data_IF_295383067467
#
_entry.id   IF_295383067467
#
_cell.length_a   1.000
_cell.length_b   1.000
_cell.length_c   1.000
_cell.angle_alpha   90.00
_cell.angle_beta   90.00
_cell.angle_gamma   90.00
#
_symmetry.space_group_name_H-M   'P 1'
#
loop_
_entity.id
_entity.type
_entity.pdbx_description
1 polymer ?
#
# COMPACT_ATOMS: atom_id res chain seq x y z
N UNK A 1 10.72 -9.29 -3.82
CA UNK A 1 11.99 -9.18 -2.74
C UNK A 1 11.70 -8.02 -1.32
N UNK A 2 10.62 -7.79 -1.12
CA UNK A 2 10.78 -6.79 0.14
C UNK A 2 10.16 -5.88 -0.53
N UNK A 3 10.53 -5.15 -1.21
CA UNK A 3 10.12 -3.91 -2.46
C UNK A 3 8.31 -3.46 -2.40
N UNK A 4 8.17 -2.45 -2.25
CA UNK A 4 6.66 -1.84 -2.39
C UNK A 4 6.36 -0.90 -3.76
N UNK A 5 5.30 -1.39 -4.22
CA UNK A 5 5.25 -0.93 -5.59
C UNK A 5 4.28 0.64 -5.54
N UNK A 6 4.38 1.45 -6.24
CA UNK A 6 4.09 2.55 -6.13
C UNK A 6 3.03 3.11 -5.99
N UNK A 7 1.68 2.59 -6.70
CA UNK A 7 0.72 2.56 -6.60
C UNK A 7 -0.10 1.44 -7.40
N UNK A 8 -1.63 1.46 -7.26
CA UNK A 8 -2.39 0.73 -8.38
C UNK A 8 -3.43 1.33 -8.33
N UNK A 9 -4.04 1.88 -9.81
CA UNK A 9 -5.01 2.50 -10.46
C UNK A 9 -6.34 2.42 -9.56
N UNK A 10 -6.88 3.19 -9.62
CA UNK A 10 -8.68 3.26 -9.29
C UNK A 10 -9.12 2.71 -10.05
N UNK A 11 -8.97 2.96 -11.58
CA UNK A 11 -10.03 2.82 -12.40
C UNK A 11 -9.33 1.46 -13.21
N UNK A 12 -10.51 0.55 -13.21
CA UNK A 12 -9.93 -0.69 -14.20
C UNK A 12 -11.16 -0.66 -15.08
N UNK A 13 -11.12 -1.91 -16.14
CA UNK A 13 -11.76 -2.60 -16.93
C UNK A 13 -12.68 -3.12 -15.85
N UNK A 14 -14.16 -3.30 -16.32
CA UNK A 14 -15.36 -4.14 -15.43
C UNK A 14 -15.24 -5.51 -15.96
N UNK A 15 -15.04 -5.88 -17.48
CA UNK A 15 -14.89 -6.85 -17.97
C UNK A 15 -13.69 -7.24 -18.99
N UNK A 16 -13.38 -8.33 -19.57
CA UNK A 16 -12.39 -8.40 -20.33
C UNK A 16 -12.49 -7.68 -21.98
N UNK A 17 -13.79 -7.86 -22.06
CA UNK A 17 -14.27 -7.16 -23.27
C UNK A 17 -14.74 -5.55 -23.20
N UNK A 18 -14.51 -5.03 -22.46
CA UNK A 18 -14.67 -3.89 -21.85
C UNK A 18 -13.99 -2.72 -22.63
N UNK A 19 -14.40 -1.42 -23.07
CA UNK A 19 -13.07 -0.61 -23.76
C UNK A 19 -12.58 0.90 -22.65
N UNK A 20 -13.95 1.21 -22.01
CA UNK A 20 -13.53 2.18 -21.15
C UNK A 20 -13.50 1.59 -19.59
N UNK A 21 -12.42 2.04 -19.02
CA UNK A 21 -12.29 1.82 -17.47
C UNK A 21 -13.56 2.57 -16.92
N UNK A 22 -13.37 2.14 -15.39
CA UNK A 22 -14.30 2.77 -14.59
C UNK A 22 -13.53 2.65 -13.45
N UNK A 23 -14.17 3.92 -12.14
CA UNK A 23 -13.66 4.35 -10.63
C UNK A 23 -14.15 2.69 -10.42
N UNK A 24 -13.20 2.07 -9.49
CA UNK A 24 -13.00 1.10 -8.55
C UNK A 24 -13.94 -0.27 -9.13
N UNK A 25 -13.83 -0.68 -10.33
CA UNK A 25 -14.73 -1.63 -11.15
C UNK A 25 -14.35 -2.79 -10.83
N UNK A 26 -12.83 -3.12 -10.71
CA UNK A 26 -12.37 -4.34 -10.15
C UNK A 26 -12.58 -4.59 -8.47
N UNK A 27 -13.07 -3.55 -7.70
CA UNK A 27 -13.15 -3.72 -6.06
C UNK A 27 -14.63 -3.66 -6.12
N UNK A 28 -15.59 -2.77 -6.61
CA UNK A 28 -16.96 -2.78 -6.10
C UNK A 28 -18.05 -3.84 -6.64
N UNK A 29 -18.95 -3.78 -5.54
CA UNK A 29 -19.90 -4.65 -6.07
C UNK A 29 -21.63 -4.05 -6.23
N UNK A 30 -22.42 -4.95 -7.20
CA UNK A 30 -23.61 -4.95 -6.41
C UNK A 30 -24.08 -5.64 -5.63
N UNK A 31 -25.72 -5.29 -4.90
CA UNK A 31 -25.50 -5.98 -3.81
C UNK A 31 -26.24 -7.50 -4.16
N UNK A 32 -26.97 -7.50 -5.40
CA UNK A 32 -28.01 -8.41 -5.92
C UNK A 32 -26.49 -9.64 -6.45
N UNK A 33 -25.44 -9.33 -6.71
CA UNK A 33 -24.32 -10.08 -7.13
C UNK A 33 -23.59 -10.44 -6.15
N UNK A 34 -23.70 -10.07 -4.84
CA UNK A 34 -23.46 -10.93 -3.07
C UNK A 34 -24.24 -11.93 -3.16
N UNK A 35 -25.63 -11.23 -3.13
CA UNK A 35 -26.82 -12.22 -3.01
C UNK A 35 -26.66 -13.18 -3.87
N UNK A 36 -26.95 -13.47 -5.08
CA UNK A 36 -26.43 -14.67 -5.77
C UNK A 36 -25.19 -14.98 -5.58
N UNK A 37 -23.89 -14.90 -5.02
CA UNK A 37 -22.72 -15.18 -5.18
C UNK A 37 -23.04 -16.16 -3.59
N UNK A 38 -23.34 -15.71 -3.07
CA UNK A 38 -23.24 -16.31 -1.09
C UNK A 38 -24.53 -17.14 -1.09
N UNK A 39 -25.59 -17.26 -2.13
CA UNK A 39 -27.16 -18.10 -1.85
C UNK A 39 -27.17 -19.31 -1.12
N UNK A 40 -26.29 -20.00 -1.62
CA UNK A 40 -26.03 -21.30 -1.39
C UNK A 40 -24.75 -21.56 0.23
N UNK A 41 -24.15 -20.41 0.56
CA UNK A 41 -23.19 -20.26 1.79
C UNK A 41 -24.57 -19.62 3.15
N UNK A 42 -23.83 -20.93 4.45
CA UNK A 42 -24.02 -19.87 5.66
C UNK A 42 -22.79 -19.26 6.58
N UNK A 43 -23.46 -18.94 7.55
CA UNK A 43 -22.56 -18.18 8.65
C UNK A 43 -22.96 -18.29 10.05
N UNK A 44 -22.74 -19.69 10.36
CA UNK A 44 -23.40 -20.15 11.32
C UNK A 44 -24.79 -20.65 11.22
N UNK A 45 -26.09 -20.42 11.59
CA UNK A 45 -27.66 -20.80 11.43
C UNK A 45 -27.80 -19.63 10.33
N UNK A 46 -27.45 -18.53 10.01
CA UNK A 46 -27.38 -17.44 9.15
C UNK A 46 -27.20 -17.73 7.86
N UNK A 47 -28.25 -17.24 6.79
CA UNK A 47 -27.75 -17.22 5.16
C UNK A 47 -26.44 -16.23 5.22
N UNK A 48 -25.36 -16.38 4.72
CA UNK A 48 -23.88 -16.02 4.63
C UNK A 48 -24.50 -14.57 3.95
N UNK A 49 -25.45 -14.51 3.30
CA UNK A 49 -25.27 -13.04 2.20
C UNK A 49 -26.03 -11.87 2.69
N UNK A 50 -26.93 -12.31 3.80
CA UNK A 50 -27.09 -11.71 5.23
C UNK A 50 -26.43 -11.13 6.30
N UNK A 51 -25.37 -11.82 6.66
CA UNK A 51 -24.78 -11.33 7.53
C UNK A 51 -23.10 -10.54 6.57
N UNK A 52 -23.05 -10.91 5.45
CA UNK A 52 -21.85 -10.35 4.99
C UNK A 52 -22.30 -8.56 4.50
N UNK A 53 -23.66 -8.84 4.02
CA UNK A 53 -24.09 -7.59 3.58
C UNK A 53 -24.54 -6.52 4.36
N UNK A 54 -24.70 -7.02 6.18
CA UNK A 54 -24.50 -6.29 7.28
C UNK A 54 -23.22 -5.79 7.84
N UNK A 55 -22.22 -6.88 7.60
CA UNK A 55 -21.02 -7.00 8.28
C UNK A 55 -19.78 -5.41 7.51
N UNK A 56 -20.02 -5.54 5.93
CA UNK A 56 -19.29 -5.14 5.10
C UNK A 56 -20.29 -4.01 4.50
N UNK A 57 -21.32 -3.32 5.59
CA UNK A 57 -22.17 -2.62 4.90
C UNK A 57 -22.65 -2.17 3.68
N UNK A 58 -23.19 -3.02 2.80
CA UNK A 58 -23.25 -3.31 1.97
C UNK A 58 -25.24 -2.77 1.45
N UNK A 59 -25.51 -1.70 0.74
CA UNK A 59 -26.74 -1.18 0.58
C UNK A 59 -26.97 -1.50 -0.78
N UNK A 60 -28.86 -1.55 -0.70
CA UNK A 60 -29.39 -1.67 -2.24
C UNK A 60 -28.76 -0.96 -3.60
N UNK A 61 -29.07 0.78 -2.97
CA UNK A 61 -28.56 1.34 -4.10
C UNK A 61 -26.62 2.34 -3.73
N UNK A 62 -26.14 1.10 -3.27
CA UNK A 62 -24.64 1.44 -3.34
C UNK A 62 -24.15 2.15 -1.70
N UNK A 63 -23.28 2.43 -1.48
CA UNK A 63 -22.48 2.33 -0.27
C UNK A 63 -21.57 4.06 -0.30
N UNK A 64 -21.35 4.59 -1.55
CA UNK A 64 -20.82 5.48 -1.20
C UNK A 64 -21.90 7.01 -1.30
N UNK A 65 -21.80 7.96 -0.47
CA UNK A 65 -22.09 8.90 -1.31
C UNK A 65 -22.40 10.25 -2.25
N UNK A 66 -23.35 10.58 -2.95
CA UNK A 66 -22.89 11.24 -4.11
C UNK A 66 -21.60 12.57 -3.88
N UNK A 67 -21.53 13.27 -2.53
CA UNK A 67 -20.42 14.17 -2.48
C UNK A 67 -19.21 13.10 -2.40
N UNK A 68 -18.89 12.05 -2.62
CA UNK A 68 -17.75 11.20 -2.37
C UNK A 68 -17.70 10.68 -4.10
N UNK A 69 -18.60 11.05 -5.05
CA UNK A 69 -18.88 9.96 -6.36
C UNK A 69 -19.25 11.45 -7.25
N UNK A 70 -18.78 12.35 -7.63
CA UNK A 70 -18.68 13.53 -8.16
C UNK A 70 -19.29 13.25 -9.85
N UNK A 71 -18.67 12.04 -10.03
CA UNK A 71 -18.59 11.24 -11.66
C UNK A 71 -20.36 10.63 -11.50
N UNK A 72 -20.54 10.10 -10.43
CA UNK A 72 -21.79 9.20 -10.56
C UNK A 72 -21.37 7.76 -10.92
N UNK A 73 -19.91 7.56 -10.91
CA UNK A 73 -19.14 5.86 -11.18
C UNK A 73 -19.96 4.90 -10.68
N UNK A 74 -20.13 5.40 -8.82
CA UNK A 74 -19.88 4.38 -7.72
C UNK A 74 -21.58 4.30 -7.76
N UNK A 75 -22.34 4.70 -8.20
CA UNK A 75 -23.99 4.83 -8.57
C UNK A 75 -24.54 2.95 -8.28
N UNK A 76 -24.93 2.73 -7.50
CA UNK A 76 -25.12 1.11 -7.24
C UNK A 76 -24.37 0.49 -6.88
N UNK A 77 -22.88 0.64 -6.75
CA UNK A 77 -21.89 0.23 -6.22
C UNK A 77 -21.61 -0.06 -4.65
N UNK A 78 -21.14 -0.65 -4.16
CA UNK A 78 -20.46 -0.90 -3.36
C UNK A 78 -19.22 -1.26 -2.72
N UNK A 79 -18.46 -0.68 -1.63
CA UNK A 79 -17.06 -0.51 -1.63
C UNK A 79 -17.17 -1.37 0.05
N UNK A 80 -16.59 -2.62 -0.11
CA UNK A 80 -16.48 -3.31 1.46
C UNK A 80 -15.98 -2.35 2.52
N UNK A 81 -16.82 -2.11 3.53
CA UNK A 81 -16.42 -1.21 4.27
C UNK A 81 -16.91 -1.93 5.91
N UNK A 82 -16.19 -2.18 6.74
CA UNK A 82 -16.74 -2.25 8.34
C UNK A 82 -16.97 -1.41 9.02
N UNK A 83 -18.05 -0.93 9.50
CA UNK A 83 -18.82 0.08 10.12
C UNK A 83 -18.85 0.15 11.61
N UNK A 84 -18.50 -1.23 12.30
CA UNK A 84 -18.29 -1.90 13.65
C UNK A 84 -17.66 -2.25 14.02
N UNK A 85 -17.17 -2.80 14.75
CA UNK A 85 -15.95 -4.00 15.08
C UNK A 85 -16.56 -5.59 14.98
N UNK A 86 -15.29 -6.30 15.20
CA UNK A 86 -15.85 -7.76 14.78
C UNK A 86 -16.77 -8.00 15.71
N UNK A 87 -16.63 -7.68 16.87
CA UNK A 87 -17.29 -8.49 18.28
C UNK A 87 -18.55 -7.80 18.39
N UNK A 88 -19.18 -6.12 17.55
CA UNK A 88 -20.30 -6.33 17.45
C UNK A 88 -20.96 -6.84 16.80
N UNK A 89 -21.06 -7.63 15.31
CA UNK A 89 -21.27 -8.24 14.75
C UNK A 89 -21.37 -9.72 15.16
N UNK A 90 -20.21 -10.40 15.90
CA UNK A 90 -20.94 -11.65 17.05
C UNK A 90 -22.03 -11.35 17.97
N UNK A 91 -22.20 -10.39 18.89
CA UNK A 91 -23.29 -10.02 19.63
C UNK A 91 -24.26 -9.89 18.38
N UNK A 92 -24.58 -9.25 17.33
CA UNK A 92 -25.77 -8.35 16.55
C UNK A 92 -26.18 -10.14 16.27
N UNK A 93 -25.26 -10.93 15.59
CA UNK A 93 -25.66 -12.13 14.70
C UNK A 93 -25.84 -13.32 15.86
N UNK A 94 -25.56 -13.43 16.82
CA UNK A 94 -25.29 -14.54 17.83
C UNK A 94 -24.35 -16.17 17.40
N UNK A 95 -23.58 -15.72 16.55
CA UNK A 95 -22.18 -16.13 15.95
C UNK A 95 -20.90 -16.22 17.00
N UNK A 96 -20.72 -17.24 17.40
CA UNK A 96 -19.06 -17.23 18.08
C UNK A 96 -18.10 -16.71 17.20
N UNK A 97 -16.91 -15.84 17.43
CA UNK A 97 -15.55 -15.15 17.07
C UNK A 97 -15.34 -15.93 15.84
N UNK A 98 -14.80 -17.60 16.10
CA UNK A 98 -14.02 -17.85 14.85
C UNK A 98 -15.03 -18.78 13.99
N UNK A 99 -15.94 -18.69 14.41
CA UNK A 99 -17.10 -19.27 13.13
C UNK A 99 -17.69 -18.04 12.32
N UNK A 100 -17.50 -17.06 12.66
CA UNK A 100 -17.89 -15.91 12.20
C UNK A 100 -17.01 -15.69 10.94
N UNK A 101 -15.87 -15.41 11.90
CA UNK A 101 -14.24 -14.92 11.14
C UNK A 101 -14.31 -16.05 9.74
N UNK A 102 -14.35 -17.40 10.20
CA UNK A 102 -14.12 -18.46 9.45
C UNK A 102 -15.09 -18.13 8.33
N UNK A 103 -16.28 -18.13 8.67
CA UNK A 103 -17.33 -17.80 7.46
C UNK A 103 -17.52 -16.44 6.72
N UNK A 104 -17.05 -15.30 7.25
CA UNK A 104 -16.96 -13.85 6.52
C UNK A 104 -15.06 -14.44 5.59
N UNK A 105 -14.54 -15.07 5.57
CA UNK A 105 -13.43 -15.31 5.21
C UNK A 105 -13.58 -15.98 3.67
N UNK A 106 -14.33 -17.26 4.16
CA UNK A 106 -14.55 -17.98 2.78
C UNK A 106 -16.09 -17.19 1.85
N UNK A 107 -16.82 -16.41 2.06
CA UNK A 107 -17.53 -15.27 1.79
C UNK A 107 -16.55 -14.40 0.67
N UNK A 108 -15.67 -14.03 1.64
CA UNK A 108 -14.50 -13.09 0.96
C UNK A 108 -13.31 -13.99 -0.16
N UNK A 109 -13.13 -15.42 0.26
CA UNK A 109 -12.60 -16.20 -1.10
C UNK A 109 -13.42 -16.50 -2.27
N UNK A 110 -14.65 -16.28 -1.96
CA UNK A 110 -15.78 -16.63 -3.46
C UNK A 110 -16.18 -15.29 -3.66
N UNK A 111 -16.37 -13.96 -3.47
CA UNK A 111 -16.36 -13.00 -3.92
C UNK A 111 -14.96 -12.73 -4.45
N UNK A 112 -13.53 -13.24 -4.10
CA UNK A 112 -12.57 -12.81 -4.86
C UNK A 112 -12.12 -13.92 -6.00
N UNK A 113 -12.52 -15.05 -6.12
CA UNK A 113 -12.54 -15.86 -6.74
C UNK A 113 -13.66 -14.79 -8.66
N UNK A 114 -14.54 -14.31 -8.24
CA UNK A 114 -15.29 -14.01 -9.50
C UNK A 114 -14.43 -12.54 -9.54
N UNK A 115 -13.98 -12.00 -8.96
CA UNK A 115 -12.86 -10.26 -9.08
C UNK A 115 -11.43 -10.36 -9.60
N UNK A 116 -11.01 -11.93 -9.48
CA UNK A 116 -10.15 -12.09 -10.35
C UNK A 116 -10.39 -12.45 -12.27
N UNK A 117 -10.93 -12.95 -12.12
CA UNK A 117 -11.68 -12.74 -13.40
C UNK A 117 -11.82 -11.48 -13.94
N UNK A 118 -11.96 -10.28 -13.83
CA UNK A 118 -11.83 -9.01 -13.80
C UNK A 118 -10.61 -8.83 -14.08
N UNK A 119 -10.18 -7.96 -15.38
CA UNK A 119 -8.85 -7.13 -14.99
C UNK A 119 -8.54 -6.36 -14.66
N UNK A 120 -7.37 -6.97 -14.03
CA UNK A 120 -6.59 -6.18 -12.47
C UNK A 120 -6.12 -4.87 -13.26
N UNK A 121 -6.45 -3.70 -12.11
CA UNK A 121 -5.61 -2.39 -12.67
C UNK A 121 -4.78 -2.27 -12.42
N UNK A 122 -4.03 -1.16 -13.23
CA UNK A 122 -2.88 -1.07 -13.61
C UNK A 122 -1.71 -0.72 -12.32
N UNK A 123 -0.97 -1.57 -12.59
CA UNK A 123 0.34 -1.52 -11.40
C UNK A 123 1.47 -0.39 -11.81
N UNK A 124 1.59 0.65 -11.24
CA UNK A 124 3.12 1.66 -11.54
C UNK A 124 3.86 0.49 -10.65
N UNK A 125 4.26 -0.28 -11.30
CA UNK A 125 5.16 -1.21 -10.27
C UNK A 125 6.81 -0.14 -10.34
N UNK A 126 7.03 0.86 -10.07
CA UNK A 126 8.25 1.84 -9.55
C UNK A 126 8.38 1.67 -8.17
N UNK A 127 9.05 1.14 -7.98
CA UNK A 127 10.21 1.39 -6.34
C UNK A 127 10.35 2.45 -5.77
N UNK A 128 9.83 3.30 -5.13
CA UNK A 128 10.24 4.44 -4.80
C UNK A 128 11.14 4.49 -3.44
N UNK A 129 12.51 4.84 -3.07
CA UNK A 129 13.02 5.06 -2.08
C UNK A 129 12.56 5.87 -1.14
N UNK A 130 11.57 7.09 -1.18
CA UNK A 130 11.14 7.79 -0.75
C UNK A 130 9.92 6.97 0.01
N UNK A 131 9.07 6.01 -0.87
CA UNK A 131 8.12 5.13 -0.47
C UNK A 131 8.23 4.23 0.23
N UNK A 132 9.91 3.97 0.17
CA UNK A 132 10.31 2.34 0.98
C UNK A 132 10.18 2.78 2.44
N UNK A 133 10.82 4.36 2.82
CA UNK A 133 11.20 4.47 3.73
C UNK A 133 9.71 5.02 4.69
N UNK A 134 8.69 5.55 4.11
CA UNK A 134 7.41 5.51 4.78
C UNK A 134 7.02 4.16 4.77
N UNK A 135 7.27 3.09 4.12
CA UNK A 135 6.58 1.51 4.42
C UNK A 135 7.29 1.14 5.53
N UNK A 136 8.53 1.33 5.68
CA UNK A 136 9.47 0.88 6.77
C UNK A 136 8.96 1.40 8.16
N UNK A 137 8.52 2.76 8.54
CA UNK A 137 7.88 3.82 9.09
C UNK A 137 6.51 3.42 9.80
N UNK A 138 5.79 3.38 8.67
CA UNK A 138 4.37 2.79 9.09
C UNK A 138 4.34 1.33 9.65
N UNK A 139 4.95 0.45 8.92
CA UNK A 139 5.31 -0.74 9.37
C UNK A 139 5.71 -0.87 10.93
N UNK A 140 6.90 -0.16 11.24
CA UNK A 140 7.13 -0.06 12.52
C UNK A 140 6.09 0.67 13.52
N UNK A 141 5.75 1.37 13.00
CA UNK A 141 4.52 2.27 13.74
C UNK A 141 3.20 1.15 14.28
N UNK A 142 2.60 0.15 13.04
CA UNK A 142 1.93 -0.74 13.49
C UNK A 142 2.62 -2.14 14.11
N UNK A 143 3.82 -2.17 14.51
CA UNK A 143 4.22 -2.78 15.26
C UNK A 143 3.80 -2.72 16.68
N UNK A 144 4.19 -1.25 16.74
CA UNK A 144 3.90 -0.56 18.37
C UNK A 144 2.46 -1.06 18.84
N UNK A 145 1.47 -0.54 17.62
CA UNK A 145 -0.17 -0.35 17.99
C UNK A 145 -0.56 -1.98 17.85
N UNK A 146 -0.13 -2.88 17.08
CA UNK A 146 -0.90 -4.60 16.82
C UNK A 146 -0.38 -5.01 17.59
N UNK A 147 1.41 -5.24 17.79
CA UNK A 147 1.87 -6.02 18.24
C UNK A 147 2.51 -7.63 17.53
N UNK A 148 2.18 -6.99 16.24
CA UNK A 148 1.97 -8.52 15.33
C UNK A 148 3.89 -8.56 14.52
N UNK A 149 4.47 -9.48 15.25
CA UNK A 149 6.34 -9.59 14.76
C UNK A 149 6.22 -10.13 13.03
N UNK A 150 5.26 -10.38 12.28
CA UNK A 150 5.45 -10.49 10.87
C UNK A 150 5.57 -9.00 10.05
N UNK A 151 5.33 -7.52 11.19
CA UNK A 151 5.24 -6.51 10.46
C UNK A 151 6.78 -5.89 10.30
N UNK A 152 7.72 -6.47 11.79
CA UNK A 152 8.94 -5.93 11.84
C UNK A 152 9.79 -6.77 10.31
N UNK A 153 9.22 -7.99 10.84
CA UNK A 153 9.96 -8.94 9.53
C UNK A 153 9.90 -8.09 7.88
N UNK A 154 8.52 -7.86 7.66
CA UNK A 154 8.42 -6.99 6.61
C UNK A 154 9.21 -5.87 6.48
N UNK A 155 9.52 -5.18 7.23
CA UNK A 155 10.34 -3.82 7.01
C UNK A 155 11.65 -4.01 7.20
N UNK A 156 12.17 -5.20 7.92
CA UNK A 156 13.38 -5.50 7.54
C UNK A 156 14.13 -5.99 6.38
N UNK A 157 12.95 -6.75 5.69
CA UNK A 157 12.84 -7.16 4.61
C UNK A 157 12.68 -6.16 2.84
N UNK A 158 12.50 -5.06 3.87
CA UNK A 158 12.16 -3.56 2.37
C UNK A 158 13.47 -3.17 2.47
N UNK A 159 14.23 -2.88 4.09
CA UNK A 159 15.74 -2.40 4.24
C UNK A 159 16.83 -3.09 3.62
N UNK A 160 16.76 -4.61 3.58
CA UNK A 160 17.50 -5.13 3.08
C UNK A 160 17.21 -4.89 1.02
N UNK A 161 16.01 -4.86 0.82
CA UNK A 161 15.47 -4.56 -0.60
C UNK A 161 16.13 -2.93 -1.43
N UNK A 162 16.27 -2.45 -0.27
CA UNK A 162 16.67 -1.20 -0.57
C UNK A 162 18.35 -1.21 -0.72
N UNK A 163 18.84 -1.76 0.52
CA UNK A 163 20.23 -1.99 -0.12
C UNK A 163 20.86 -3.03 -1.30
N UNK A 164 20.14 -3.25 -1.71
CA UNK A 164 20.20 -4.78 -2.86
C UNK A 164 20.00 -3.97 -4.40
N UNK A 165 18.81 -2.73 -3.95
CA UNK A 165 18.13 -2.55 -5.55
C UNK A 165 18.35 -0.97 -5.41
N UNK A 166 18.21 -0.34 -4.57
CA UNK A 166 18.10 1.20 -4.53
C UNK A 166 19.42 1.51 -4.31
N UNK A 167 20.24 1.07 -3.69
CA UNK A 167 21.98 1.46 -3.69
C UNK A 167 22.49 1.07 -4.83
N UNK A 168 23.70 2.01 -5.06
CA UNK A 168 24.57 1.60 -6.50
C UNK A 168 25.86 0.84 -5.78
N UNK A 169 26.85 0.42 -6.49
CA UNK A 169 27.53 -0.24 -6.09
C UNK A 169 28.77 0.93 -5.41
N UNK A 170 29.02 2.02 -5.61
CA UNK A 170 29.26 2.95 -4.39
C UNK A 170 28.60 3.29 -3.06
N UNK A 171 27.27 2.74 -3.41
CA UNK A 171 26.52 2.99 -1.49
C UNK A 171 25.27 4.28 -2.14
N UNK A 172 25.43 5.37 -3.02
CA UNK A 172 24.51 5.75 -3.62
C UNK A 172 22.97 5.83 -3.31
N UNK A 173 22.34 6.04 -3.16
CA UNK A 173 21.09 6.00 -3.16
C UNK A 173 20.36 6.60 -4.49
N UNK A 174 19.46 5.34 -5.14
CA UNK A 174 18.74 5.84 -6.54
C UNK A 174 17.44 6.41 -5.74
N UNK A 175 16.73 6.74 -6.86
CA UNK A 175 15.46 7.51 -6.75
C UNK A 175 14.42 6.37 -6.79
N UNK A 176 14.70 5.27 -7.60
CA UNK A 176 13.81 4.29 -7.88
C UNK A 176 14.24 2.62 -8.69
N UNK A 177 13.76 1.60 -8.56
CA UNK A 177 13.78 0.90 -9.09
C UNK A 177 12.33 -0.06 -9.82
N UNK A 178 12.28 -0.56 -11.26
CA UNK A 178 11.20 -1.14 -11.56
C UNK A 178 10.62 -2.55 -11.58
N UNK A 179 10.02 -3.03 -12.23
CA UNK A 179 9.82 -4.31 -12.42
C UNK A 179 9.90 -4.25 -14.04
N UNK A 180 10.73 -5.72 -14.08
CA UNK A 180 11.31 -6.14 -15.26
C UNK A 180 9.84 -7.00 -16.00
N UNK A 181 9.97 -7.63 -17.15
CA UNK A 181 8.95 -8.56 -17.68
C UNK A 181 8.79 -9.55 -17.36
N UNK A 182 10.36 -10.44 -17.13
CA UNK A 182 10.15 -11.47 -16.41
C UNK A 182 10.15 -11.17 -14.81
N UNK A 183 9.57 -10.29 -14.17
CA UNK A 183 9.52 -10.25 -12.72
C UNK A 183 10.64 -9.87 -12.29
N UNK A 184 11.92 -9.75 -12.56
CA UNK A 184 12.72 -9.40 -12.08
C UNK A 184 12.78 -7.89 -11.39
N UNK A 185 13.94 -7.56 -10.92
CA UNK A 185 13.72 -6.00 -10.25
C UNK A 185 15.05 -5.40 -10.83
N UNK A 186 14.63 -4.38 -12.13
CA UNK A 186 15.89 -3.40 -12.65
C UNK A 186 16.03 -2.07 -12.16
N UNK A 187 17.22 -1.75 -12.76
CA UNK A 187 17.14 -0.26 -12.65
C UNK A 187 17.94 0.27 -14.27
N UNK A 188 16.97 1.42 -14.44
CA UNK A 188 16.99 1.91 -15.71
C UNK A 188 18.66 2.38 -15.96
N UNK A 189 18.90 1.89 -17.71
CA UNK A 189 20.35 1.75 -18.15
C UNK A 189 20.72 3.73 -17.50
N UNK A 190 20.10 4.92 -17.42
CA UNK A 190 21.03 6.03 -16.95
C UNK A 190 19.53 6.04 -15.24
N UNK A 191 20.24 5.50 -14.01
CA UNK A 191 19.38 5.75 -13.52
C UNK A 191 19.23 7.04 -12.41
N UNK A 192 18.29 7.48 -11.95
CA UNK A 192 18.22 8.47 -11.32
C UNK A 192 18.80 8.76 -9.86
N UNK A 193 19.47 9.42 -9.75
CA UNK A 193 19.66 9.23 -8.07
C UNK A 193 18.60 10.13 -7.07
N UNK A 194 18.71 9.51 -5.93
CA UNK A 194 17.99 10.14 -4.86
C UNK A 194 18.00 11.48 -4.39
N UNK A 195 16.82 11.82 -4.28
CA UNK A 195 16.60 13.68 -3.72
C UNK A 195 16.48 13.44 -2.41
N UNK A 196 16.33 14.72 -2.06
CA UNK A 196 16.51 15.04 -0.12
C UNK A 196 15.62 14.41 0.37
N UNK A 197 14.10 13.91 -0.40
CA UNK A 197 12.77 13.23 -0.07
C UNK A 197 13.34 12.12 0.55
N UNK A 198 13.73 11.49 -1.00
CA UNK A 198 14.42 9.98 -0.26
C UNK A 198 15.06 9.38 0.98
N UNK A 199 16.30 10.66 0.91
CA UNK A 199 16.94 10.34 2.33
C UNK A 199 15.96 10.30 3.39
N UNK A 200 15.64 11.87 3.14
CA UNK A 200 14.81 12.31 4.87
C UNK A 200 13.63 11.01 5.18
N UNK A 201 12.89 10.62 4.12
CA UNK A 201 12.20 9.61 4.51
C UNK A 201 12.58 8.10 4.95
N UNK A 202 13.80 7.71 3.99
CA UNK A 202 14.62 6.42 4.33
C UNK A 202 15.33 6.55 5.69
N UNK A 203 15.69 7.48 6.20
CA UNK A 203 16.83 7.97 7.42
C UNK A 203 15.38 7.30 8.65
N UNK A 204 14.21 8.51 9.13
CA UNK A 204 13.19 8.05 9.13
C UNK A 204 12.65 6.81 9.73
N UNK A 205 12.35 6.10 8.37
CA UNK A 205 12.11 4.63 8.40
C UNK A 205 13.05 3.82 9.28
N UNK A 206 14.80 4.01 8.90
CA UNK A 206 15.34 2.87 10.10
C UNK A 206 15.44 3.67 11.03
N UNK A 207 15.12 4.79 11.61
CA UNK A 207 15.23 5.14 12.67
C UNK A 207 13.93 4.71 13.86
N UNK A 208 12.64 4.60 12.90
CA UNK A 208 11.66 4.32 13.52
C UNK A 208 11.71 2.33 13.58
N UNK A 209 12.23 1.85 12.38
CA UNK A 209 12.51 0.33 12.56
C UNK A 209 13.58 0.01 13.76
N UNK A 210 14.79 1.05 14.00
CA UNK A 210 15.39 0.80 15.28
C UNK A 210 14.92 0.12 16.47
N UNK A 211 13.84 1.39 16.68
CA UNK A 211 12.77 1.54 17.96
C UNK A 211 11.96 0.18 18.39
N UNK A 212 11.35 -0.56 17.57
CA UNK A 212 11.19 -1.96 17.69
C UNK A 212 11.94 -3.10 17.14
N UNK A 213 13.01 -2.60 16.15
CA UNK A 213 14.38 -3.64 16.23
C UNK A 213 15.57 -3.35 16.79
N UNK A 214 16.07 -3.28 17.99
CA UNK A 214 17.09 -2.39 17.97
C UNK A 214 18.41 -3.39 17.58
N UNK A 215 18.65 -2.95 16.41
CA UNK A 215 19.50 -3.91 15.45
C UNK A 215 20.96 -2.17 15.09
N UNK A 216 22.08 -2.15 15.72
CA UNK A 216 22.64 -1.18 15.51
C UNK A 216 23.11 -1.29 14.04
N UNK A 217 23.02 -1.89 13.14
CA UNK A 217 22.64 -1.58 11.45
C UNK A 217 22.33 -0.37 11.14
N UNK A 218 21.03 -0.29 11.52
CA UNK A 218 20.27 0.12 10.93
C UNK A 218 20.02 1.96 11.43
N UNK A 219 20.55 1.84 12.48
CA UNK A 219 21.46 3.25 13.06
C UNK A 219 22.76 3.78 12.70
N UNK A 220 23.72 3.13 12.27
CA UNK A 220 24.79 3.41 11.56
C UNK A 220 24.38 3.84 10.04
N UNK A 221 23.39 3.00 9.21
CA UNK A 221 22.94 3.37 8.36
C UNK A 221 21.99 4.44 8.08
N UNK A 222 21.62 4.81 8.92
CA UNK A 222 20.36 6.63 8.86
C UNK A 222 21.49 7.85 9.05
N UNK A 223 22.39 7.20 9.68
CA UNK A 223 23.72 7.95 9.89
C UNK A 223 24.68 8.69 9.24
N UNK A 224 24.79 7.88 8.11
CA UNK A 224 25.96 7.97 6.81
C UNK A 224 24.70 8.34 6.08
N UNK A 225 23.57 8.07 5.54
CA UNK A 225 22.74 8.37 4.52
C UNK A 225 22.30 9.94 4.98
N UNK A 226 22.90 10.05 6.74
CA UNK A 226 22.56 11.45 6.73
C UNK A 226 23.66 12.28 6.95
N UNK A 227 24.90 11.70 6.99
CA UNK A 227 25.93 12.55 6.39
C UNK A 227 26.14 13.18 4.71
N UNK A 228 25.31 11.83 4.10
CA UNK A 228 25.35 12.03 2.47
C UNK A 228 24.28 12.99 2.12
N UNK A 229 23.16 13.20 2.78
CA UNK A 229 22.72 14.07 2.75
C UNK A 229 22.38 15.54 3.02
N UNK A 230 23.20 15.64 3.94
CA UNK A 230 23.63 17.03 4.24
C UNK A 230 24.80 17.20 3.23
N UNK A 231 25.70 16.65 2.91
CA UNK A 231 27.32 17.27 1.96
C UNK A 231 25.93 17.35 0.65
N UNK A 232 24.92 16.51 0.25
CA UNK A 232 24.82 16.69 -0.90
C UNK A 232 23.73 18.06 -1.05
N UNK A 233 23.29 18.02 -0.09
CA UNK A 233 21.59 18.98 -0.49
C UNK A 233 21.52 19.97 0.65
N UNK A 234 22.26 20.12 1.58
CA UNK A 234 22.38 21.18 2.58
C UNK A 234 22.96 22.71 1.97
N UNK A 235 21.96 23.95 2.49
CA UNK A 235 22.58 24.95 2.05
C UNK A 235 23.82 25.26 2.89
N UNK A 236 24.89 25.22 2.22
CA UNK A 236 26.40 25.62 2.85
C UNK A 236 26.97 26.91 2.75
N UNK A 237 25.89 28.16 1.85
CA UNK A 237 25.81 29.39 1.87
C UNK A 237 25.25 29.81 3.00
N UNK A 238 24.00 29.80 3.17
CA UNK A 238 23.25 30.38 3.47
C UNK A 238 22.55 29.70 5.26
N UNK A 239 22.67 28.59 5.12
CA UNK A 239 22.18 27.18 6.26
C UNK A 239 20.76 27.99 6.62
N UNK A 240 20.22 27.95 5.50
CA UNK A 240 18.66 28.28 5.44
C UNK A 240 17.18 26.71 5.13
N UNK A 241 18.21 25.85 4.75
CA UNK A 241 17.69 24.65 4.09
C UNK A 241 18.06 23.44 3.54
N UNK A 242 17.60 22.52 3.16
CA UNK A 242 18.11 21.19 2.18
C UNK A 242 16.93 21.82 0.90
N UNK A 243 18.21 21.83 -0.18
CA UNK A 243 17.38 21.56 -1.64
C UNK A 243 16.85 20.13 -1.82
N UNK A 244 16.44 19.96 -2.75
CA UNK A 244 15.43 19.03 -3.67
C UNK A 244 16.36 18.09 -4.46
N UNK A 245 17.03 18.66 -5.09
CA UNK A 245 18.30 17.82 -6.22
C UNK A 245 19.76 18.84 -5.57
N UNK A 246 20.52 17.66 -5.93
CA UNK A 246 21.78 18.07 -5.87
C UNK A 246 22.90 18.71 -6.93
N UNK A 247 23.64 19.74 -6.83
CA UNK A 247 24.39 20.57 -7.46
C UNK A 247 24.58 19.98 -9.06
N UNK A 248 25.24 18.22 -9.04
CA UNK A 248 25.69 17.93 -10.19
C UNK A 248 24.31 17.38 -11.18
N UNK A 249 23.19 16.84 -11.10
CA UNK A 249 22.16 16.53 -11.61
C UNK A 249 21.59 17.51 -12.47
N UNK A 250 21.23 16.84 -13.25
CA UNK A 250 20.56 17.33 -14.28
C UNK A 250 19.51 18.29 -13.99
N UNK A 251 19.01 18.68 -12.99
CA UNK A 251 17.98 19.80 -11.82
C UNK A 251 18.70 21.08 -12.73
N UNK A 252 18.29 21.96 -13.75
CA UNK A 252 18.11 23.05 -13.94
C UNK A 252 17.69 24.05 -12.56
N UNK A 253 17.07 24.01 -12.20
CA UNK A 253 16.30 24.81 -11.01
C UNK A 253 16.04 24.13 -9.92
N UNK A 254 17.04 24.60 -8.86
CA UNK A 254 16.88 23.86 -7.51
C UNK A 254 15.94 24.53 -6.64
N UNK A 255 15.19 23.55 -6.14
CA UNK A 255 13.91 24.10 -5.07
C UNK A 255 14.55 23.93 -3.83
N UNK A 256 14.70 24.79 -2.56
CA UNK A 256 14.63 24.65 -1.05
C UNK A 256 13.30 24.28 -0.61
N UNK A 257 13.17 23.09 0.88
CA UNK A 257 11.74 22.55 1.16
C UNK A 257 12.35 23.66 2.45
#
# INVERSE_FOLDING_TARGET
>A
EGGFYAAEDADSLPTPESTEKKEGAFCVWQRSQVEELLKDQKIGDHDAAEVFCEYFNIEKDGNVSRLKDPHGELQNQNVLRMKRSHDYYENRFGIPTDVLSEGINKAKATLARVRYQRPPPHLDSKMVTAWQGLSISGLSKAVIALQRPAHVERAVKTVEFVKKHLMDENGHLLRAAYRGEDGSVQNTASPVYAFSDDYAFLIQGLLDLYQVKPDIEFLKLAERLQTDMDSKFWDTETESGYFIGSEQGDVKVRVME
#
